data_IF_621421319802
#
_entry.id   IF_621421319802
#
_cell.length_a   1.000
_cell.length_b   1.000
_cell.length_c   1.000
_cell.angle_alpha   90.00
_cell.angle_beta   90.00
_cell.angle_gamma   90.00
#
_symmetry.space_group_name_H-M   'P 1'
#
loop_
_entity.id
_entity.type
_entity.pdbx_description
1 polymer ?
#
# COMPACT_ATOMS: atom_id res chain seq x y z
N UNK A 1 41.23 1.08 -16.69
CA UNK A 1 41.37 2.27 -15.83
C UNK A 1 42.03 1.36 -14.37
N UNK A 2 41.87 0.90 -14.00
CA UNK A 2 42.51 0.20 -12.52
C UNK A 2 44.26 -0.35 -12.91
N UNK A 3 44.27 -1.44 -13.97
CA UNK A 3 45.62 -1.68 -14.36
C UNK A 3 46.87 -0.32 -15.17
N UNK A 4 45.93 0.69 -15.65
CA UNK A 4 46.91 2.28 -16.40
C UNK A 4 47.48 2.88 -14.86
N UNK A 5 46.38 2.84 -13.64
CA UNK A 5 46.32 3.94 -12.63
C UNK A 5 47.94 2.97 -11.16
N UNK A 6 47.71 1.75 -11.64
CA UNK A 6 48.63 0.48 -11.19
C UNK A 6 50.00 0.60 -11.74
N UNK A 7 50.09 1.13 -13.24
CA UNK A 7 51.42 1.46 -14.00
C UNK A 7 51.83 2.64 -12.90
N UNK A 8 51.21 3.52 -13.61
CA UNK A 8 51.84 5.25 -12.99
C UNK A 8 51.95 4.75 -11.40
N UNK A 9 51.57 4.79 -10.40
CA UNK A 9 52.06 4.16 -8.91
C UNK A 9 53.37 4.02 -9.02
N UNK A 10 53.70 2.67 -10.15
CA UNK A 10 54.91 1.72 -9.98
C UNK A 10 55.80 2.14 -10.35
N UNK A 11 55.56 3.22 -11.85
CA UNK A 11 56.33 4.12 -12.41
C UNK A 11 57.02 4.86 -11.25
N UNK A 12 55.84 5.52 -10.70
CA UNK A 12 56.37 6.75 -10.03
C UNK A 12 56.95 5.91 -8.65
N UNK A 13 56.78 5.02 -7.89
CA UNK A 13 57.63 4.10 -6.96
C UNK A 13 58.81 3.91 -7.33
N UNK A 14 59.35 3.91 -8.37
CA UNK A 14 60.73 3.21 -9.11
C UNK A 14 61.69 4.79 -9.16
N UNK A 15 61.05 5.87 -9.21
CA UNK A 15 61.35 7.15 -9.77
C UNK A 15 62.16 7.98 -8.05
N UNK A 16 60.88 7.43 -7.16
CA UNK A 16 60.96 7.89 -5.64
C UNK A 16 62.43 7.34 -5.08
N UNK A 17 62.34 5.93 -5.42
CA UNK A 17 63.56 4.69 -4.98
C UNK A 17 64.69 5.58 -6.10
N UNK A 18 65.12 5.58 -6.93
CA UNK A 18 65.65 6.22 -7.58
C UNK A 18 66.68 7.30 -6.80
N UNK A 19 65.23 8.85 -7.17
CA UNK A 19 65.92 9.62 -6.18
C UNK A 19 66.61 9.50 -4.51
N UNK A 20 66.10 8.59 -3.79
CA UNK A 20 66.69 7.85 -2.68
C UNK A 20 67.79 7.87 -2.74
N UNK A 21 68.14 6.84 -3.61
CA UNK A 21 69.33 6.16 -3.83
C UNK A 21 70.75 7.25 -4.07
N UNK A 22 70.21 7.96 -5.47
CA UNK A 22 71.21 9.33 -5.65
C UNK A 22 71.23 9.84 -4.93
N UNK A 23 70.29 10.89 -3.74
CA UNK A 23 70.67 11.86 -2.39
C UNK A 23 71.46 10.59 -1.52
N UNK A 24 71.16 9.10 -1.21
CA UNK A 24 72.20 8.80 -0.48
C UNK A 24 73.82 9.11 -0.91
N UNK A 25 73.54 8.75 -2.02
CA UNK A 25 75.23 8.46 -2.62
C UNK A 25 75.96 10.07 -2.47
N UNK A 26 75.36 10.91 -2.98
CA UNK A 26 75.60 12.03 -2.93
C UNK A 26 76.03 12.62 -1.26
N UNK A 27 74.97 12.56 -0.33
CA UNK A 27 75.81 12.48 0.95
C UNK A 27 76.69 11.94 1.85
N UNK A 28 77.69 10.80 0.86
CA UNK A 28 78.47 9.86 1.23
C UNK A 28 79.54 10.82 2.08
N UNK A 29 79.96 10.37 3.38
CA UNK A 29 81.18 10.83 4.06
C UNK A 29 82.47 10.73 3.01
N UNK A 30 82.96 9.77 2.68
CA UNK A 30 83.93 9.34 1.54
C UNK A 30 84.11 9.44 0.16
N UNK A 31 83.17 10.37 -0.25
CA UNK A 31 83.06 10.73 -1.57
C UNK A 31 84.44 11.25 -2.41
N UNK A 32 85.33 12.09 -1.11
CA UNK A 32 86.91 12.38 -1.73
C UNK A 32 87.82 11.31 -2.02
N UNK A 33 87.31 9.88 -1.68
CA UNK A 33 88.56 9.01 -1.62
C UNK A 33 88.03 7.61 -2.37
N UNK A 34 87.03 7.57 -3.54
CA UNK A 34 86.03 7.05 -4.17
C UNK A 34 86.44 7.01 -4.96
N UNK A 35 87.31 5.97 -5.67
CA UNK A 35 87.86 6.09 -7.44
C UNK A 35 86.56 5.88 -7.97
N UNK A 36 86.57 6.10 -9.11
CA UNK A 36 84.97 6.53 -10.14
C UNK A 36 84.12 6.80 -9.21
N UNK A 37 84.26 7.45 -8.21
CA UNK A 37 82.66 8.64 -7.95
C UNK A 37 81.98 9.18 -9.17
N UNK A 38 82.68 9.78 -10.02
CA UNK A 38 81.99 10.51 -10.52
C UNK A 38 80.79 10.21 -11.63
N UNK A 39 81.65 8.57 -12.08
CA UNK A 39 81.03 7.98 -13.08
C UNK A 39 79.82 7.02 -12.15
N UNK A 40 79.75 6.70 -11.07
CA UNK A 40 78.98 6.16 -10.61
C UNK A 40 77.35 7.23 -10.13
N UNK A 41 78.02 8.47 -10.06
CA UNK A 41 77.12 9.57 -10.09
C UNK A 41 76.60 9.61 -11.02
N UNK A 42 77.19 10.05 -12.62
CA UNK A 42 76.60 9.80 -14.20
C UNK A 42 75.52 8.61 -13.86
N UNK A 43 76.04 7.55 -14.02
CA UNK A 43 74.51 6.51 -13.62
C UNK A 43 73.41 6.49 -12.87
N UNK A 44 74.05 7.03 -11.87
CA UNK A 44 72.56 6.94 -10.82
C UNK A 44 71.74 8.08 -11.47
N UNK A 45 72.74 9.15 -12.36
CA UNK A 45 71.83 10.53 -12.94
C UNK A 45 70.87 9.70 -13.94
N UNK A 46 71.60 8.97 -14.66
CA UNK A 46 71.29 8.54 -15.85
C UNK A 46 69.78 7.50 -15.40
N UNK A 47 69.86 6.72 -14.65
CA UNK A 47 69.38 5.95 -13.98
C UNK A 47 67.55 6.87 -13.61
N UNK A 48 68.18 7.49 -13.01
CA UNK A 48 67.22 8.55 -12.12
C UNK A 48 66.06 9.21 -13.62
N UNK A 49 67.39 9.77 -14.52
CA UNK A 49 66.61 10.23 -15.46
C UNK A 49 65.86 9.06 -16.82
N UNK A 50 65.97 8.35 -16.72
CA UNK A 50 65.08 7.06 -17.09
C UNK A 50 63.69 6.71 -15.99
N UNK A 51 63.92 6.86 -14.93
CA UNK A 51 62.55 6.41 -14.46
C UNK A 51 61.89 7.66 -14.70
N UNK A 52 62.47 9.07 -14.52
CA UNK A 52 61.54 10.12 -14.70
C UNK A 52 60.24 10.13 -15.91
N UNK A 53 61.56 9.61 -17.26
CA UNK A 53 60.74 9.45 -18.68
C UNK A 53 59.69 8.21 -18.75
N UNK A 54 60.08 7.32 -18.03
CA UNK A 54 58.69 6.24 -17.77
C UNK A 54 57.94 6.54 -16.97
N UNK A 55 58.26 7.72 -15.76
CA UNK A 55 56.60 7.86 -15.10
C UNK A 55 55.72 9.09 -15.64
N UNK A 56 56.32 9.97 -16.61
CA UNK A 56 56.10 10.45 -17.82
C UNK A 56 55.03 10.28 -18.62
N UNK A 57 56.12 9.35 -19.09
CA UNK A 57 55.06 8.05 -20.41
C UNK A 57 53.95 7.58 -19.55
N UNK A 58 53.81 7.26 -18.75
CA UNK A 58 52.71 6.44 -17.66
C UNK A 58 51.96 7.54 -17.28
N UNK A 59 51.80 8.56 -17.03
CA UNK A 59 51.18 9.67 -16.85
C UNK A 59 50.71 10.77 -17.74
N UNK A 60 50.93 10.61 -19.14
CA UNK A 60 50.43 10.90 -20.02
C UNK A 60 49.54 9.63 -20.85
N UNK A 61 49.93 8.71 -20.52
CA UNK A 61 48.64 7.30 -21.08
C UNK A 61 47.66 7.64 -20.31
N UNK A 62 47.80 7.55 -19.06
CA UNK A 62 46.56 7.48 -17.76
C UNK A 62 45.77 8.98 -18.03
N UNK A 63 46.45 9.94 -18.14
CA UNK A 63 45.76 11.61 -18.75
C UNK A 63 44.61 11.31 -20.04
N UNK A 64 45.81 10.50 -21.12
CA UNK A 64 45.26 10.22 -22.14
C UNK A 64 43.60 9.62 -22.25
N UNK A 65 43.83 8.16 -21.51
CA UNK A 65 42.50 7.24 -21.46
C UNK A 65 41.73 8.11 -20.32
N UNK A 66 42.37 8.75 -19.62
CA UNK A 66 40.70 9.75 -18.26
C UNK A 66 39.89 10.49 -19.43
N UNK A 67 40.59 11.00 -20.20
CA UNK A 67 40.05 12.55 -21.19
C UNK A 67 39.53 11.69 -22.13
N UNK A 68 39.54 10.43 -22.80
CA UNK A 68 38.92 9.35 -23.73
C UNK A 68 37.87 9.14 -22.94
N UNK A 69 37.76 8.60 -21.97
CA UNK A 69 36.71 8.18 -21.08
C UNK A 69 35.75 9.73 -20.80
N UNK A 70 35.96 10.16 -20.28
CA UNK A 70 35.14 11.66 -20.09
C UNK A 70 34.48 12.48 -21.40
N UNK A 71 35.80 12.38 -22.41
CA UNK A 71 34.77 13.11 -23.14
C UNK A 71 33.82 12.06 -24.19
N UNK A 72 33.60 10.77 -23.91
CA UNK A 72 32.41 9.88 -24.11
C UNK A 72 31.64 9.66 -23.11
N UNK A 73 31.74 10.27 -22.35
CA UNK A 73 31.03 9.83 -21.01
C UNK A 73 29.21 10.46 -21.02
N UNK A 74 29.04 11.25 -21.68
CA UNK A 74 27.53 11.86 -22.38
C UNK A 74 26.86 10.77 -23.23
N UNK A 75 27.67 10.27 -24.13
CA UNK A 75 27.01 9.00 -24.94
C UNK A 75 26.90 7.59 -23.94
N UNK A 76 27.87 7.50 -23.32
CA UNK A 76 27.70 6.45 -22.51
C UNK A 76 27.21 6.41 -21.29
N UNK A 77 26.17 7.39 -20.92
CA UNK A 77 25.10 7.74 -19.93
C UNK A 77 24.11 7.91 -20.56
N UNK A 78 24.08 8.70 -21.81
CA UNK A 78 22.85 8.27 -22.13
C UNK A 78 22.65 7.11 -22.67
N UNK A 79 23.52 6.47 -23.77
CA UNK A 79 22.80 4.83 -24.18
C UNK A 79 23.13 3.82 -22.88
N UNK A 80 22.94 3.79 -21.74
CA UNK A 80 23.40 2.76 -21.00
C UNK A 80 22.03 3.08 -19.84
N UNK A 81 22.46 4.75 -19.58
CA UNK A 81 21.66 4.68 -18.26
C UNK A 81 19.89 5.02 -18.55
N UNK A 82 20.21 5.78 -19.91
CA UNK A 82 18.86 5.90 -20.80
C UNK A 82 18.06 4.53 -21.09
N UNK A 83 18.46 3.94 -21.27
CA UNK A 83 17.73 2.35 -21.63
C UNK A 83 17.55 1.59 -20.64
N UNK A 84 18.64 1.74 -19.68
CA UNK A 84 18.08 0.65 -18.28
C UNK A 84 16.89 1.56 -17.91
N UNK A 85 16.73 2.62 -17.25
CA UNK A 85 15.88 3.42 -17.06
C UNK A 85 14.40 3.59 -17.97
N UNK A 86 14.47 3.20 -19.55
CA UNK A 86 13.67 2.93 -20.08
C UNK A 86 12.84 1.34 -20.09
N UNK A 87 13.95 0.08 -19.99
CA UNK A 87 13.07 -1.05 -19.53
C UNK A 87 12.66 -1.07 -18.53
N UNK A 88 12.96 -0.12 -17.22
CA UNK A 88 12.48 -0.76 -16.01
C UNK A 88 10.71 -0.17 -16.03
N UNK A 89 10.75 1.72 -16.80
CA UNK A 89 9.56 1.98 -17.15
C UNK A 89 8.77 1.02 -17.53
N UNK A 90 9.15 0.11 -18.95
CA UNK A 90 8.03 -0.80 -19.28
C UNK A 90 7.88 -2.12 -18.67
N UNK A 91 8.27 -2.65 -18.16
CA UNK A 91 7.90 -3.48 -17.00
C UNK A 91 7.20 -2.87 -15.89
N UNK A 92 7.11 -1.62 -15.59
CA UNK A 92 6.43 -0.50 -14.86
C UNK A 92 5.12 -0.84 -15.58
N UNK A 93 4.95 -0.66 -16.67
CA UNK A 93 3.95 0.00 -17.40
C UNK A 93 3.21 -1.29 -17.57
N UNK A 94 3.97 -2.94 -18.29
CA UNK A 94 3.12 -4.10 -18.06
C UNK A 94 2.29 -4.68 -16.96
N UNK A 95 3.21 -4.07 -15.50
CA UNK A 95 2.33 -4.80 -14.55
C UNK A 95 1.12 -3.66 -14.56
N UNK A 96 1.22 -2.59 -14.46
CA UNK A 96 0.06 -1.42 -14.37
C UNK A 96 -1.10 -1.94 -15.24
N UNK A 97 -0.36 -2.76 -16.48
CA UNK A 97 -1.74 -3.07 -17.85
C UNK A 97 -2.29 -3.55 -17.05
N UNK A 98 -1.28 -4.56 -16.76
CA UNK A 98 -2.03 -5.98 -16.05
C UNK A 98 -3.08 -5.59 -14.93
N UNK A 99 -2.41 -5.10 -14.02
CA UNK A 99 -3.70 -4.88 -12.94
C UNK A 99 -4.76 -3.83 -13.16
N UNK A 100 -4.68 -3.29 -14.17
CA UNK A 100 -5.80 -2.75 -14.92
C UNK A 100 -6.67 -3.26 -16.06
N UNK A 101 -6.48 -4.62 -15.90
CA UNK A 101 -7.49 -5.49 -16.91
C UNK A 101 -7.80 -6.62 -16.09
N UNK A 102 -7.16 -6.38 -14.94
CA UNK A 102 -8.02 -7.73 -13.55
C UNK A 102 -8.50 -6.96 -13.02
N UNK A 103 -8.49 -6.24 -12.43
CA UNK A 103 -9.50 -5.30 -11.61
C UNK A 103 -10.66 -5.33 -12.08
N UNK A 104 -10.80 -4.71 -12.90
CA UNK A 104 -12.47 -4.84 -13.47
C UNK A 104 -13.21 -6.16 -13.70
N UNK A 105 -12.10 -7.60 -14.15
CA UNK A 105 -12.32 -8.72 -14.38
C UNK A 105 -12.94 -9.48 -12.99
N UNK A 106 -11.69 -8.86 -11.72
CA UNK A 106 -12.58 -8.94 -9.75
C UNK A 106 -13.96 -8.20 -10.30
N UNK A 107 -14.14 -7.19 -10.29
CA UNK A 107 -14.86 -6.27 -9.43
C UNK A 107 -16.75 -6.71 -10.36
N UNK A 108 -16.25 -7.10 -11.44
CA UNK A 108 -17.21 -7.59 -12.68
C UNK A 108 -17.92 -8.94 -11.92
N UNK A 109 -16.58 -10.00 -11.10
CA UNK A 109 -16.98 -11.09 -10.99
C UNK A 109 -18.13 -10.67 -9.29
N UNK A 110 -17.25 -10.01 -8.44
CA UNK A 110 -18.35 -9.66 -7.78
C UNK A 110 -18.95 -8.64 -7.23
N UNK A 111 -19.25 -8.39 -8.99
CA UNK A 111 -20.83 -7.53 -8.86
C UNK A 111 -21.81 -8.22 -9.31
N UNK A 112 -21.57 -9.91 -9.93
CA UNK A 112 -22.00 -10.84 -10.42
C UNK A 112 -22.16 -12.42 -9.38
N UNK A 113 -21.65 -11.74 -8.32
CA UNK A 113 -21.84 -12.89 -7.05
C UNK A 113 -22.87 -12.53 -6.56
N UNK A 114 -24.39 -13.11 -6.54
CA UNK A 114 -25.78 -13.11 -5.67
C UNK A 114 -25.49 -12.92 -4.30
N UNK A 115 -24.04 -13.60 -3.80
CA UNK A 115 -24.06 -14.09 -2.11
C UNK A 115 -23.23 -13.65 -2.00
N UNK A 116 -22.41 -12.48 -2.47
CA UNK A 116 -21.06 -11.61 -2.04
C UNK A 116 -21.85 -10.57 -0.99
N UNK A 117 -22.64 -10.28 -1.32
CA UNK A 117 -23.52 -8.84 -1.33
C UNK A 117 -24.20 -9.24 -0.22
N UNK A 118 -24.80 -9.94 0.85
CA UNK A 118 -25.99 -10.24 1.65
C UNK A 118 -25.68 -9.52 2.73
N UNK A 119 -25.18 -9.13 3.67
CA UNK A 119 -24.70 -8.04 4.76
C UNK A 119 -23.98 -6.75 4.66
N UNK A 120 -24.14 -5.54 5.58
CA UNK A 120 -22.92 -4.58 5.25
C UNK A 120 -23.02 -3.83 3.82
N UNK A 121 -23.89 -4.29 3.10
CA UNK A 121 -24.06 -3.45 2.07
C UNK A 121 -25.06 -2.25 2.08
N UNK A 122 -25.01 -1.03 1.09
CA UNK A 122 -26.29 -0.16 0.71
C UNK A 122 -27.45 -0.84 0.74
N UNK A 123 -28.60 -0.67 1.27
CA UNK A 123 -29.92 -1.07 0.58
C UNK A 123 -30.25 -0.74 -0.96
N UNK A 124 -29.82 0.36 -1.28
CA UNK A 124 -29.85 1.51 -2.57
C UNK A 124 -29.59 0.33 -3.63
N UNK A 125 -28.26 -0.01 -3.26
CA UNK A 125 -27.46 -1.23 -4.16
C UNK A 125 -27.74 -2.82 -4.55
N UNK A 126 -28.33 -3.31 -3.41
CA UNK A 126 -28.83 -4.49 -3.52
C UNK A 126 -29.99 -4.48 -3.96
N UNK A 127 -30.89 -3.76 -3.64
CA UNK A 127 -32.11 -3.91 -4.54
C UNK A 127 -31.81 -3.38 -6.12
N UNK A 128 -31.12 -2.66 -6.53
CA UNK A 128 -31.04 -2.63 -7.70
C UNK A 128 -30.19 -3.47 -8.83
N UNK A 129 -29.65 -4.26 -8.56
CA UNK A 129 -29.32 -5.38 -9.06
C UNK A 129 -30.36 -6.33 -9.52
N UNK A 130 -31.35 -6.65 -8.29
CA UNK A 130 -32.36 -7.31 -8.84
C UNK A 130 -33.28 -6.71 -9.50
N UNK A 131 -33.47 -7.03 -11.09
CA UNK A 131 -34.79 -6.80 -11.84
C UNK A 131 -35.78 -6.56 -10.89
N UNK A 132 -37.14 -5.29 -10.46
CA UNK A 132 -37.90 -5.59 -10.18
C UNK A 132 -38.44 -6.06 -8.46
N UNK A 133 -37.38 -6.00 -7.71
CA UNK A 133 -37.56 -5.76 -6.30
C UNK A 133 -37.38 -4.43 -5.57
N UNK A 134 -38.03 -4.31 -4.93
CA UNK A 134 -38.37 -2.63 -3.80
C UNK A 134 -37.44 -3.52 -2.39
N UNK A 135 -37.57 -4.99 -2.49
CA UNK A 135 -36.92 -5.02 -0.98
C UNK A 135 -35.72 -6.26 -1.44
N UNK A 136 -34.64 -6.10 -0.50
CA UNK A 136 -33.52 -6.14 -0.12
C UNK A 136 -33.66 -8.10 -0.26
N UNK A 137 -33.06 -8.77 -0.67
CA UNK A 137 -32.89 -10.37 -0.83
C UNK A 137 -32.94 -10.80 0.93
N UNK A 138 -32.12 -10.62 1.69
CA UNK A 138 -32.36 -10.87 2.85
C UNK A 138 -33.57 -10.87 3.82
N UNK A 139 -34.30 -9.99 3.33
CA UNK A 139 -35.59 -9.15 3.83
C UNK A 139 -36.29 -10.55 3.57
N UNK A 140 -36.18 -10.19 2.08
CA UNK A 140 -37.44 -11.06 1.45
C UNK A 140 -37.16 -12.85 1.71
N UNK A 141 -36.07 -13.52 1.73
CA UNK A 141 -36.25 -14.50 2.26
C UNK A 141 -36.26 -14.66 3.55
N UNK A 142 -36.05 -13.92 4.36
CA UNK A 142 -36.28 -14.31 6.03
C UNK A 142 -38.04 -14.26 6.42
N UNK A 143 -38.59 -13.20 5.65
CA UNK A 143 -39.77 -12.57 5.53
C UNK A 143 -40.60 -14.48 5.34
N UNK A 144 -40.30 -14.69 3.93
CA UNK A 144 -40.91 -16.23 3.35
C UNK A 144 -40.75 -17.05 4.45
N UNK A 145 -39.29 -17.18 4.98
CA UNK A 145 -39.38 -18.38 6.06
C UNK A 145 -39.98 -18.00 7.05
N UNK A 146 -40.45 -17.03 8.01
CA UNK A 146 -41.59 -16.69 9.06
C UNK A 146 -42.89 -16.97 8.68
N UNK A 147 -43.72 -16.65 7.58
CA UNK A 147 -44.89 -16.54 6.78
C UNK A 147 -45.62 -17.73 7.52
N UNK A 148 -44.97 -18.69 8.04
CA UNK A 148 -45.74 -20.08 8.22
C UNK A 148 -45.50 -20.28 9.71
N UNK A 149 -44.92 -19.56 10.34
CA UNK A 149 -44.50 -18.94 11.81
C UNK A 149 -44.96 -18.35 12.77
N UNK A 150 -45.90 -17.02 12.24
CA UNK A 150 -46.11 -16.30 12.95
C UNK A 150 -46.90 -16.52 13.81
N UNK A 151 -46.85 -17.69 14.68
CA UNK A 151 -47.88 -18.06 15.64
C UNK A 151 -46.91 -18.67 17.02
N UNK A 152 -45.87 -18.63 16.47
CA UNK A 152 -44.65 -18.97 17.48
C UNK A 152 -44.68 -18.15 18.41
N UNK A 153 -44.56 -18.73 19.71
CA UNK A 153 -44.07 -17.44 20.71
C UNK A 153 -42.59 -16.93 21.01
N UNK A 154 -42.73 -15.75 21.65
CA UNK A 154 -41.49 -15.19 21.49
C UNK A 154 -40.45 -15.25 19.90
N UNK A 155 -41.16 -14.79 19.12
CA UNK A 155 -40.43 -14.86 17.98
C UNK A 155 -39.94 -13.30 17.89
N UNK A 156 -38.83 -13.15 17.69
CA UNK A 156 -37.65 -11.54 17.67
C UNK A 156 -37.27 -11.77 19.07
N UNK A 157 -37.95 -12.45 20.08
CA UNK A 157 -37.54 -12.20 21.67
C UNK A 157 -36.22 -13.22 21.87
N UNK A 158 -36.73 -14.97 21.51
CA UNK A 158 -36.13 -15.86 21.89
C UNK A 158 -34.83 -16.12 21.20
N UNK A 159 -33.54 -16.15 21.24
CA UNK A 159 -32.44 -16.24 20.97
C UNK A 159 -32.50 -17.94 20.67
N UNK A 160 -32.00 -18.27 18.77
CA UNK A 160 -31.62 -18.94 18.71
C UNK A 160 -30.04 -19.75 18.81
N UNK A 161 -30.07 -20.52 17.96
CA UNK A 161 -29.00 -21.37 17.89
C UNK A 161 -27.51 -20.80 17.08
N UNK A 162 -26.66 -19.89 17.49
CA UNK A 162 -25.67 -18.83 16.69
C UNK A 162 -25.04 -19.61 15.52
N UNK A 163 -25.21 -21.28 15.70
CA UNK A 163 -24.09 -21.76 14.50
C UNK A 163 -25.12 -22.11 13.42
N UNK A 164 -26.53 -22.23 13.31
CA UNK A 164 -27.72 -22.16 12.72
C UNK A 164 -27.86 -20.83 11.97
N UNK A 165 -28.12 -19.94 13.11
CA UNK A 165 -28.12 -18.24 12.69
C UNK A 165 -26.82 -17.61 11.82
N UNK A 166 -25.72 -18.29 11.92
CA UNK A 166 -24.61 -17.89 10.72
C UNK A 166 -24.58 -18.68 9.45
N UNK A 167 -24.87 -19.83 10.03
CA UNK A 167 -24.67 -20.37 8.37
C UNK A 167 -26.43 -19.95 7.76
N UNK A 168 -27.27 -19.85 7.87
CA UNK A 168 -28.58 -18.78 7.64
C UNK A 168 -27.79 -17.41 6.93
N UNK A 169 -27.31 -16.67 7.73
CA UNK A 169 -26.59 -15.12 7.24
C UNK A 169 -25.61 -15.54 5.94
N UNK A 170 -25.06 -16.67 5.80
CA UNK A 170 -24.07 -16.55 4.70
C UNK A 170 -24.53 -17.02 3.76
N UNK A 171 -25.76 -18.21 4.14
CA UNK A 171 -25.95 -18.86 2.67
C UNK A 171 -27.48 -18.55 1.87
N UNK A 172 -28.10 -17.91 2.88
CA UNK A 172 -29.79 -17.33 2.49
C UNK A 172 -30.59 -18.47 2.36
N UNK A 173 -30.37 -19.83 2.22
CA UNK A 173 -30.52 -20.62 1.79
C UNK A 173 -30.72 -21.77 2.34
N UNK A 174 -31.84 -22.10 2.68
CA UNK A 174 -31.96 -23.83 3.62
C UNK A 174 -33.67 -23.85 4.15
N UNK A 175 -34.28 -24.83 3.89
CA UNK A 175 -35.67 -24.79 4.41
C UNK A 175 -35.51 -25.73 5.77
N UNK A 176 -36.35 -25.62 6.72
CA UNK A 176 -36.77 -26.05 8.10
C UNK A 176 -35.54 -25.59 9.11
N UNK A 177 -35.73 -24.41 9.22
CA UNK A 177 -34.69 -24.00 10.03
C UNK A 177 -35.77 -23.86 11.64
N UNK A 178 -35.87 -23.61 12.81
CA UNK A 178 -35.78 -23.16 13.44
C UNK A 178 -36.83 -21.83 13.27
N UNK A 179 -37.85 -21.45 13.40
CA UNK A 179 -38.15 -20.05 13.41
C UNK A 179 -37.21 -18.82 13.96
N UNK A 180 -36.98 -19.03 15.21
CA UNK A 180 -35.92 -17.88 15.76
C UNK A 180 -34.99 -17.55 15.24
N UNK A 181 -34.51 -18.80 14.14
CA UNK A 181 -33.09 -18.58 13.05
C UNK A 181 -33.42 -17.39 12.32
N UNK A 182 -34.44 -17.46 11.45
CA UNK A 182 -34.75 -16.32 10.49
C UNK A 182 -34.90 -14.83 11.53
N UNK A 183 -35.45 -14.93 12.10
CA UNK A 183 -35.64 -13.92 13.17
C UNK A 183 -34.85 -13.24 13.74
N UNK A 184 -33.52 -13.80 13.70
CA UNK A 184 -32.61 -13.35 14.52
C UNK A 184 -31.52 -12.84 13.49
N UNK A 185 -31.75 -13.57 12.54
CA UNK A 185 -30.90 -13.47 11.15
C UNK A 185 -31.09 -12.13 10.47
N UNK A 186 -32.75 -12.00 10.39
CA UNK A 186 -32.92 -10.60 10.34
C UNK A 186 -32.83 -9.49 10.69
N UNK A 187 -33.01 -9.42 12.31
CA UNK A 187 -32.65 -8.52 13.00
C UNK A 187 -30.53 -8.46 12.82
N UNK A 188 -29.96 -9.32 12.45
CA UNK A 188 -28.70 -9.15 12.73
C UNK A 188 -28.47 -8.38 11.14
N UNK A 189 -29.04 -8.79 9.89
CA UNK A 189 -29.43 -8.08 8.46
C UNK A 189 -29.41 -6.35 9.14
N UNK A 190 -30.02 -6.29 9.95
CA UNK A 190 -30.97 -4.65 9.49
C UNK A 190 -30.29 -3.89 10.60
N UNK A 191 -29.15 -4.40 11.96
CA UNK A 191 -28.26 -3.73 12.42
C UNK A 191 -27.01 -3.55 11.97
N UNK A 192 -26.66 -4.49 10.84
CA UNK A 192 -25.11 -4.13 10.11
C UNK A 192 -25.54 -3.61 8.90
N UNK A 193 -26.43 -2.69 8.41
CA UNK A 193 -26.89 -1.92 7.72
C UNK A 193 -26.08 -0.86 7.42
N UNK A 194 -25.50 -0.43 6.35
CA UNK A 194 -24.40 0.82 6.64
C UNK A 194 -24.97 2.21 7.22
N UNK A 195 -26.33 2.16 6.68
CA UNK A 195 -27.24 3.46 6.88
C UNK A 195 -27.99 2.58 7.42
N UNK A 196 -28.51 3.12 8.61
CA UNK A 196 -30.03 2.69 9.41
C UNK A 196 -31.18 2.48 8.20
N UNK A 197 -32.39 1.77 8.26
CA UNK A 197 -33.46 1.62 7.35
C UNK A 197 -34.08 3.00 7.55
N UNK A 198 -34.08 3.41 8.76
CA UNK A 198 -34.76 4.93 8.85
C UNK A 198 -33.74 5.72 8.85
N UNK A 199 -33.51 6.11 7.78
CA UNK A 199 -32.08 6.94 7.22
C UNK A 199 -31.52 7.95 8.03
N UNK A 200 -30.55 8.16 8.33
CA UNK A 200 -30.15 9.33 9.12
C UNK A 200 -30.86 10.70 8.78
N UNK A 201 -31.13 10.74 7.75
CA UNK A 201 -32.19 12.35 7.14
C UNK A 201 -33.76 12.13 7.74
N UNK A 202 -34.36 10.75 8.02
CA UNK A 202 -35.77 10.84 8.53
C UNK A 202 -35.93 10.49 10.01
N UNK A 203 -34.79 10.04 10.49
CA UNK A 203 -34.87 10.08 11.88
C UNK A 203 -35.10 11.40 13.47
N UNK A 204 -34.79 12.84 12.74
CA UNK A 204 -35.34 13.57 13.26
C UNK A 204 -36.77 13.99 12.85
N UNK A 205 -37.13 13.64 11.86
CA UNK A 205 -38.85 13.67 11.77
C UNK A 205 -39.12 13.15 11.83
N UNK A 206 -39.11 11.69 12.07
CA UNK A 206 -39.61 10.50 12.94
C UNK A 206 -39.99 10.95 14.55
N UNK A 207 -38.52 10.90 15.21
CA UNK A 207 -38.47 11.71 16.32
C UNK A 207 -39.45 12.49 16.81
N UNK A 208 -39.17 13.73 16.26
CA UNK A 208 -40.13 15.21 16.09
C UNK A 208 -42.05 14.51 16.28
N UNK A 209 -41.96 13.87 15.11
CA UNK A 209 -43.55 13.22 15.04
C UNK A 209 -44.06 12.09 16.45
N UNK A 210 -43.42 11.72 17.14
CA UNK A 210 -43.48 10.64 17.83
C UNK A 210 -43.56 11.81 19.47
N UNK A 211 -42.40 12.81 19.36
CA UNK A 211 -42.75 13.52 20.47
C UNK A 211 -43.88 14.23 20.85
N UNK A 212 -44.13 14.92 19.29
CA UNK A 212 -45.47 15.46 18.93
C UNK A 212 -47.20 14.55 19.97
N UNK A 213 -46.62 13.30 19.53
CA UNK A 213 -47.71 12.25 19.50
C UNK A 213 -47.71 11.98 20.96
N UNK A 214 -46.85 11.89 21.50
CA UNK A 214 -46.78 11.60 22.95
C UNK A 214 -46.82 13.28 24.12
N UNK A 215 -46.29 14.25 23.61
CA UNK A 215 -46.74 15.28 23.98
C UNK A 215 -48.34 15.70 23.97
N UNK A 216 -48.64 15.63 23.08
CA UNK A 216 -50.64 15.67 22.60
C UNK A 216 -51.07 14.25 23.23
N UNK A 217 -50.68 13.22 23.47
CA UNK A 217 -51.06 12.40 24.61
C UNK A 217 -51.20 12.70 26.02
N UNK A 218 -50.06 13.14 26.10
CA UNK A 218 -50.17 13.87 27.66
C UNK A 218 -50.73 14.78 28.55
N UNK A 219 -51.00 15.70 27.23
CA UNK A 219 -51.91 16.59 27.50
C UNK A 219 -53.43 16.67 27.41
N UNK A 220 -53.93 15.83 26.43
CA UNK A 220 -55.10 15.24 26.95
C UNK A 220 -55.07 14.07 28.12
N UNK A 221 -53.90 13.54 28.44
CA UNK A 221 -54.31 12.83 29.39
C UNK A 221 -54.65 13.73 30.79
N UNK A 222 -53.45 15.03 30.63
CA UNK A 222 -53.62 15.84 31.71
C UNK A 222 -55.37 16.36 32.08
N UNK A 223 -56.04 17.14 30.54
CA UNK A 223 -57.44 17.57 30.73
C UNK A 223 -57.91 16.82 30.91
N UNK A 224 -57.92 15.22 30.75
CA UNK A 224 -58.76 14.14 31.12
C UNK A 224 -58.85 14.23 32.94
N UNK A 225 -57.51 14.16 33.59
CA UNK A 225 -57.21 14.55 34.82
C UNK A 225 -58.11 15.84 35.65
N UNK A 226 -57.75 16.90 35.14
CA UNK A 226 -58.36 17.81 35.64
C UNK A 226 -59.92 17.39 35.16
N UNK A 227 -60.58 17.64 34.56
CA UNK A 227 -61.94 17.08 34.23
C UNK A 227 -62.45 16.51 35.24
N UNK A 228 -61.78 14.79 35.44
CA UNK A 228 -62.29 14.07 36.06
C UNK A 228 -62.04 14.56 37.82
N UNK A 229 -60.91 15.03 38.06
CA UNK A 229 -60.90 15.59 39.15
C UNK A 229 -62.20 17.25 39.74
N UNK A 230 -62.28 17.50 38.89
CA UNK A 230 -63.20 18.66 38.90
C UNK A 230 -64.68 17.89 38.98
N UNK A 231 -65.05 17.17 38.71
CA UNK A 231 -66.36 15.94 38.91
C UNK A 231 -66.68 15.41 40.04
N UNK A 232 -65.80 15.82 40.55
CA UNK A 232 -64.98 14.74 41.97
C UNK A 232 -64.97 15.80 43.17
N UNK A 233 -64.88 17.23 42.70
CA UNK A 233 -64.91 18.61 44.02
C UNK A 233 -66.27 19.37 44.27
N UNK A 234 -67.17 18.70 43.06
CA UNK A 234 -68.59 19.49 43.10
C UNK A 234 -69.45 18.00 43.35
N UNK A 235 -69.08 17.77 44.11
CA UNK A 235 -70.34 16.71 45.12
C UNK A 235 -70.41 16.74 46.69
#
# INVERSE_FOLDING_TARGET
>A
MTKLRDNYEKAQQKLETADANLKKFQTRSDRLILANFDEHLRELEDIRCECEQSRTLSRDIHATETYKIASEEYSITIKLLYQYLYEENQVYNNISRYLSSKMPEIEQRLENDDLILLFGYDLIKQCSKRKDTLIAYPIEICICLLENSLNEEGLFRIAPSQGKQKKLGTTLNGFNYDPHVPASTLKQYLRELPDRLLTTALLPQWNRTISLRLTLFSLFLIQLSQTNLFSFIDL
#
